data_IF_932267342926
#
_entry.id   IF_932267342926
#
_cell.length_a   1.000
_cell.length_b   1.000
_cell.length_c   1.000
_cell.angle_alpha   90.00
_cell.angle_beta   90.00
_cell.angle_gamma   90.00
#
_symmetry.space_group_name_H-M   'P 1'
#
loop_
_entity.id
_entity.type
_entity.pdbx_description
1 polymer ?
#
# COMPACT_ATOMS: atom_id res chain seq x y z
N UNK A 1 -22.93 12.46 3.96
CA UNK A 1 -22.44 12.25 5.25
C UNK A 1 -21.66 11.03 5.24
N UNK A 2 -20.55 10.99 6.13
CA UNK A 2 -19.38 10.16 6.06
C UNK A 2 -19.86 8.34 7.09
N UNK A 3 -21.04 8.05 6.70
CA UNK A 3 -21.23 6.83 7.60
C UNK A 3 -20.07 5.67 7.50
N UNK A 4 -19.98 5.72 6.09
CA UNK A 4 -19.23 4.43 5.93
C UNK A 4 -17.50 5.36 6.34
N UNK A 5 -17.24 6.25 6.72
CA UNK A 5 -16.26 6.49 7.86
C UNK A 5 -15.83 6.73 9.02
N UNK A 6 -17.11 6.31 9.91
CA UNK A 6 -17.05 6.46 11.05
C UNK A 6 -17.61 4.89 11.25
N UNK A 7 -17.94 3.94 10.61
CA UNK A 7 -18.57 2.95 10.87
C UNK A 7 -16.92 1.86 10.92
N UNK A 8 -15.88 2.75 9.72
CA UNK A 8 -14.85 1.62 9.57
C UNK A 8 -14.07 2.08 10.68
N UNK A 9 -13.89 3.54 11.13
CA UNK A 9 -13.30 3.83 12.63
C UNK A 9 -13.74 2.82 13.50
N UNK A 10 -15.32 2.49 13.75
CA UNK A 10 -15.68 1.68 15.05
C UNK A 10 -15.56 0.43 14.68
N UNK A 11 -15.52 0.31 13.59
CA UNK A 11 -15.21 -1.66 13.27
C UNK A 11 -13.62 -1.86 13.54
N UNK A 12 -12.71 -0.94 13.54
CA UNK A 12 -11.27 -1.31 13.90
C UNK A 12 -10.94 -1.37 15.21
N UNK A 13 -11.68 -0.44 15.36
CA UNK A 13 -11.73 -0.22 17.25
C UNK A 13 -12.38 -1.69 17.88
N UNK A 14 -13.19 -1.88 17.32
CA UNK A 14 -13.94 -3.46 17.53
C UNK A 14 -13.08 -4.56 17.63
N UNK A 15 -12.46 -4.52 16.09
CA UNK A 15 -11.64 -5.39 16.34
C UNK A 15 -10.24 -5.61 16.81
N UNK A 16 -10.08 -3.98 17.21
CA UNK A 16 -8.97 -4.15 18.00
C UNK A 16 -8.79 -4.74 19.27
N UNK A 17 -10.25 -4.49 20.11
CA UNK A 17 -10.23 -4.60 21.38
C UNK A 17 -10.14 -5.95 21.17
N UNK A 18 -10.67 -7.26 20.53
CA UNK A 18 -10.37 -8.73 19.98
C UNK A 18 -9.09 -9.18 20.14
N UNK A 19 -8.57 -8.12 19.59
CA UNK A 19 -6.90 -9.01 19.66
C UNK A 19 -6.27 -8.78 21.30
N UNK A 20 -5.54 -9.98 21.27
CA UNK A 20 -5.09 -10.10 22.78
C UNK A 20 -3.95 -9.69 22.29
N UNK A 21 -2.79 -9.25 21.21
CA UNK A 21 -1.71 -8.37 21.44
C UNK A 21 -1.42 -6.81 21.48
N UNK A 22 -0.50 -6.85 22.37
CA UNK A 22 0.45 -5.17 22.74
C UNK A 22 1.12 -5.21 21.99
N UNK A 23 1.30 -4.65 20.88
CA UNK A 23 2.53 -4.59 20.27
C UNK A 23 3.73 -3.27 20.46
N UNK A 24 5.06 -3.18 20.59
CA UNK A 24 5.65 -2.47 21.32
C UNK A 24 6.05 -1.64 19.63
N UNK A 25 6.25 -1.59 19.41
CA UNK A 25 7.09 -1.20 18.27
C UNK A 25 6.32 -0.92 16.68
N UNK A 26 5.39 -1.50 16.65
CA UNK A 26 5.13 -2.18 15.17
C UNK A 26 3.01 -1.01 15.29
N UNK A 27 2.77 -0.72 14.42
CA UNK A 27 1.70 -0.59 13.98
C UNK A 27 0.68 -2.01 13.73
N UNK A 28 -0.01 -2.07 13.54
CA UNK A 28 -1.09 -3.41 13.01
C UNK A 28 -2.01 -3.01 12.17
N UNK A 29 -1.67 -3.45 10.86
CA UNK A 29 -2.70 -2.61 9.52
C UNK A 29 -2.89 -3.97 8.96
N UNK A 30 -4.11 -3.83 8.83
CA UNK A 30 -5.28 -5.03 8.33
C UNK A 30 -5.31 -3.96 6.51
N UNK A 31 -4.74 -4.44 5.49
CA UNK A 31 -4.42 -4.07 4.01
C UNK A 31 -5.87 -4.02 3.37
N UNK A 32 -6.31 -3.17 2.91
CA UNK A 32 -7.52 -2.74 1.80
C UNK A 32 -6.66 -3.76 0.59
N UNK A 33 -7.75 -3.93 -0.08
CA UNK A 33 -7.76 -4.50 -1.58
C UNK A 33 -6.52 -4.11 -2.58
N UNK A 34 -5.53 -4.25 -2.92
CA UNK A 34 -5.10 -3.77 -3.81
C UNK A 34 -5.26 -2.68 -4.93
N UNK A 35 -4.80 -1.91 -5.32
CA UNK A 35 -5.25 -0.56 -5.77
C UNK A 35 -4.24 -0.86 -7.11
N UNK A 36 -4.92 -0.32 -8.21
CA UNK A 36 -5.11 -0.82 -9.87
C UNK A 36 -4.41 0.56 -10.40
N UNK A 37 -3.60 0.29 -11.13
CA UNK A 37 -2.85 1.67 -11.97
C UNK A 37 -2.46 0.93 -13.34
N UNK A 38 -2.82 2.03 -14.39
CA UNK A 38 -2.05 1.41 -15.29
C UNK A 38 -0.72 2.43 -15.63
N UNK A 39 -0.19 1.53 -16.31
CA UNK A 39 1.23 1.40 -16.47
C UNK A 39 2.01 1.35 -18.17
N UNK A 40 2.47 2.44 -18.70
CA UNK A 40 3.14 1.88 -19.78
C UNK A 40 4.33 1.00 -20.09
N UNK A 41 4.23 0.24 -20.44
CA UNK A 41 5.37 -0.30 -21.00
C UNK A 41 5.79 -0.58 -22.27
N UNK A 42 7.17 -0.25 -22.71
CA UNK A 42 7.73 0.02 -24.17
C UNK A 42 8.26 -1.46 -24.33
N UNK A 43 7.88 -2.17 -25.71
CA UNK A 43 8.26 -3.31 -25.56
C UNK A 43 8.33 -3.29 -27.31
N UNK A 44 9.70 -4.28 -27.57
CA UNK A 44 9.46 -3.85 -29.17
C UNK A 44 9.19 -4.98 -29.78
N UNK A 45 8.22 -4.76 -30.56
CA UNK A 45 7.23 -5.62 -31.42
C UNK A 45 8.13 -6.56 -32.01
N UNK A 46 7.99 -7.80 -31.64
CA UNK A 46 8.69 -9.09 -32.56
C UNK A 46 8.19 -9.70 -33.88
N UNK A 47 8.58 -9.22 -34.89
CA UNK A 47 8.02 -9.78 -36.18
C UNK A 47 7.75 -10.83 -36.26
N UNK A 48 8.39 -12.06 -35.62
CA UNK A 48 8.40 -13.35 -35.72
C UNK A 48 9.74 -13.51 -36.62
N UNK A 49 10.44 -13.19 -37.64
CA UNK A 49 11.31 -12.79 -38.91
C UNK A 49 12.35 -12.58 -38.28
N UNK A 50 12.99 -13.32 -38.52
CA UNK A 50 14.48 -13.08 -37.99
C UNK A 50 15.57 -11.96 -39.30
N UNK A 51 16.09 -10.74 -37.89
CA UNK A 51 17.32 -10.27 -38.94
C UNK A 51 17.94 -10.59 -39.51
N UNK A 52 17.68 -10.42 -40.93
CA UNK A 52 18.63 -10.68 -41.89
C UNK A 52 19.74 -10.26 -42.00
N UNK A 53 19.57 -9.15 -41.96
CA UNK A 53 20.75 -7.69 -42.54
C UNK A 53 20.96 -7.06 -41.47
N UNK A 54 21.92 -6.25 -41.46
CA UNK A 54 22.54 -5.28 -40.69
C UNK A 54 21.27 -3.88 -40.80
N UNK A 55 20.88 -3.68 -42.08
CA UNK A 55 19.98 -2.32 -42.43
C UNK A 55 18.59 -2.42 -41.61
N UNK A 56 18.60 -3.64 -41.55
CA UNK A 56 17.17 -3.91 -41.42
C UNK A 56 17.01 -3.97 -39.36
N UNK A 57 17.96 -4.50 -38.91
CA UNK A 57 18.19 -4.19 -37.45
C UNK A 57 18.22 -2.54 -37.17
N UNK A 58 18.72 -1.89 -38.12
CA UNK A 58 18.40 -0.31 -37.63
C UNK A 58 17.29 0.27 -37.98
N UNK A 59 16.32 -0.16 -38.69
CA UNK A 59 15.30 0.38 -38.97
C UNK A 59 14.06 -0.45 -38.12
N UNK A 60 14.80 -1.29 -37.84
CA UNK A 60 13.77 -1.65 -36.69
C UNK A 60 13.64 -1.43 -35.07
N UNK A 61 15.02 -0.91 -34.93
CA UNK A 61 15.17 -0.30 -33.13
C UNK A 61 14.13 0.81 -32.98
N UNK A 62 13.93 1.73 -34.19
CA UNK A 62 13.48 2.50 -33.79
C UNK A 62 11.56 2.59 -34.19
N UNK A 63 11.48 1.93 -35.00
CA UNK A 63 10.16 2.31 -35.79
C UNK A 63 9.38 0.87 -35.34
N UNK A 64 10.09 0.16 -34.23
CA UNK A 64 8.97 -1.40 -33.91
C UNK A 64 9.10 -1.51 -32.15
N UNK A 65 8.78 -0.27 -31.53
CA UNK A 65 8.79 -0.15 -30.22
C UNK A 65 7.15 0.28 -29.90
N UNK A 66 6.44 -0.85 -29.50
CA UNK A 66 4.98 -0.67 -29.39
C UNK A 66 4.97 -0.37 -27.71
N UNK A 67 3.52 0.75 -27.66
CA UNK A 67 3.71 0.99 -26.13
C UNK A 67 2.48 0.48 -25.72
N UNK A 68 2.53 -0.42 -24.76
CA UNK A 68 1.28 -1.57 -24.37
C UNK A 68 0.82 -1.03 -22.80
N UNK A 69 -0.23 -0.62 -22.33
CA UNK A 69 -1.09 -0.16 -21.21
C UNK A 69 -1.30 -1.13 -20.88
N UNK A 70 -0.85 -1.70 -19.42
CA UNK A 70 -1.11 -2.55 -18.76
C UNK A 70 -1.77 -1.97 -17.36
N UNK A 71 -3.20 -2.45 -16.65
CA UNK A 71 -3.46 -2.60 -15.29
C UNK A 71 -2.78 -3.48 -14.42
N UNK A 72 -2.21 -2.71 -13.51
CA UNK A 72 -1.14 -3.82 -12.66
C UNK A 72 -1.50 -3.41 -11.05
N UNK A 73 -1.04 -3.49 -10.48
CA UNK A 73 -0.97 -3.41 -8.91
C UNK A 73 0.12 -2.29 -8.72
N UNK A 74 -0.39 -1.40 -8.35
CA UNK A 74 0.51 -0.33 -7.28
C UNK A 74 1.46 -0.83 -6.81
N UNK A 75 2.68 -0.40 -6.75
CA UNK A 75 3.21 -0.62 -6.09
C UNK A 75 3.05 0.07 -4.22
N UNK A 76 2.49 0.60 -4.42
CA UNK A 76 1.99 1.16 -2.96
C UNK A 76 0.50 0.47 -2.35
N UNK A 77 -0.23 0.23 -1.31
CA UNK A 77 -1.10 -0.32 -0.77
C UNK A 77 -1.78 0.97 0.46
N UNK A 78 -3.21 0.66 0.57
CA UNK A 78 -3.80 1.40 1.60
C UNK A 78 -4.02 0.28 2.83
N UNK A 79 -3.77 0.58 3.87
CA UNK A 79 -4.55 -0.23 5.13
C UNK A 79 -4.96 0.69 6.39
N UNK A 80 -5.82 0.27 6.87
CA UNK A 80 -7.04 0.22 8.08
C UNK A 80 -6.02 -0.38 9.70
N UNK A 81 -5.30 0.89 10.03
CA UNK A 81 -4.65 0.90 11.46
C UNK A 81 -5.56 0.47 12.73
N UNK A 82 -5.18 -0.47 12.77
CA UNK A 82 -6.03 -1.57 13.63
C UNK A 82 -5.28 -1.55 15.39
N UNK A 83 -4.16 -1.28 15.29
CA UNK A 83 -3.51 -1.50 16.58
C UNK A 83 -2.60 -0.16 16.80
N UNK A 84 -2.27 0.62 17.21
CA UNK A 84 -0.99 1.23 17.79
C UNK A 84 0.17 0.76 18.52
N UNK A 85 1.24 1.46 18.13
CA UNK A 85 2.31 0.69 18.94
C UNK A 85 2.34 1.28 20.45
N UNK A 86 2.65 0.66 21.42
CA UNK A 86 2.65 0.89 23.07
C UNK A 86 3.81 2.19 23.41
N UNK A 87 4.96 2.21 22.27
CA UNK A 87 5.73 3.27 22.71
C UNK A 87 5.45 4.46 22.25
N UNK A 88 3.86 4.51 21.01
CA UNK A 88 3.77 5.67 20.05
C UNK A 88 2.94 6.44 20.95
N UNK A 89 2.01 5.64 21.84
CA UNK A 89 1.33 5.85 23.11
C UNK A 89 1.86 6.60 25.11
N UNK A 90 3.37 6.12 24.89
CA UNK A 90 3.76 6.76 25.74
C UNK A 90 3.60 7.79 26.91
N UNK A 91 3.61 7.60 28.00
CA UNK A 91 3.76 9.10 28.48
C UNK A 91 4.73 10.13 27.79
N UNK A 92 5.86 9.58 27.43
CA UNK A 92 6.87 10.87 27.07
C UNK A 92 6.21 11.30 25.82
N UNK A 93 5.51 10.37 24.81
CA UNK A 93 5.24 11.24 23.77
C UNK A 93 3.38 11.69 24.07
N UNK A 94 3.04 11.78 25.17
CA UNK A 94 1.22 12.69 25.47
C UNK A 94 1.42 13.76 25.20
N UNK A 95 1.83 14.74 24.79
CA UNK A 95 1.70 16.02 24.35
C UNK A 95 2.03 15.77 22.98
N UNK A 96 3.03 15.42 22.61
CA UNK A 96 2.26 15.35 20.74
C UNK A 96 1.41 14.68 20.34
N UNK A 97 0.89 15.61 19.14
CA UNK A 97 -0.44 14.95 18.64
C UNK A 97 -0.32 13.61 17.58
N UNK A 98 -0.58 12.69 17.84
CA UNK A 98 0.36 11.83 16.83
C UNK A 98 -1.01 11.41 15.79
N UNK A 99 -1.05 11.68 14.24
CA UNK A 99 -1.39 11.65 13.52
C UNK A 99 -2.42 10.24 13.18
N UNK A 100 -1.79 9.07 13.67
CA UNK A 100 -1.86 7.90 13.31
C UNK A 100 -2.64 7.76 13.84
N UNK A 101 -4.29 7.49 14.11
CA UNK A 101 -4.61 6.27 15.38
C UNK A 101 -5.70 5.41 14.75
N UNK A 102 -6.23 4.65 15.61
CA UNK A 102 -6.99 3.26 15.33
C UNK A 102 -7.98 3.94 14.13
N UNK A 103 -8.51 2.84 13.30
CA UNK A 103 -9.21 3.36 11.70
C UNK A 103 -8.51 4.46 10.81
N UNK A 104 -7.14 5.03 11.07
CA UNK A 104 -7.08 5.43 10.01
C UNK A 104 -6.18 4.34 9.06
N UNK A 105 -6.41 5.57 7.56
CA UNK A 105 -6.26 4.75 6.36
C UNK A 105 -4.57 5.43 6.00
N UNK A 106 -4.01 4.34 6.13
CA UNK A 106 -2.55 4.53 5.75
C UNK A 106 -2.41 4.26 4.39
N UNK A 107 -1.19 4.70 4.05
CA UNK A 107 -0.85 4.55 2.79
C UNK A 107 1.52 3.85 3.21
N UNK A 108 1.40 2.62 2.53
CA UNK A 108 2.69 2.18 2.39
C UNK A 108 3.09 0.96 1.08
N UNK A 109 4.33 0.97 1.28
CA UNK A 109 4.51 0.18 -0.01
C UNK A 109 4.15 -1.07 0.27
N UNK A 110 3.90 -1.65 -0.47
CA UNK A 110 3.60 -3.10 -0.78
C UNK A 110 4.51 -4.23 -0.42
N UNK A 111 5.59 -3.92 -0.41
CA UNK A 111 6.38 -4.85 0.13
C UNK A 111 7.27 -4.82 1.61
N UNK A 112 6.57 -3.28 2.05
CA UNK A 112 6.77 -3.29 3.27
C UNK A 112 6.60 -3.61 4.61
N UNK A 113 7.11 -3.88 6.11
CA UNK A 113 6.48 -4.30 7.19
C UNK A 113 6.80 -5.91 7.02
N UNK A 114 5.61 -6.83 7.90
CA UNK A 114 6.21 -8.01 7.79
C UNK A 114 4.69 -8.48 7.77
N UNK A 115 4.58 -9.67 7.41
CA UNK A 115 3.50 -10.39 7.11
C UNK A 115 2.95 -10.91 8.75
N UNK A 116 2.24 -10.87 9.53
CA UNK A 116 1.91 -11.52 10.96
C UNK A 116 1.04 -12.53 10.69
N UNK A 117 1.74 -13.77 10.86
CA UNK A 117 0.45 -14.58 10.56
C UNK A 117 -0.49 -15.03 11.99
N UNK A 118 -0.24 -14.85 12.91
CA UNK A 118 -1.24 -15.33 14.09
C UNK A 118 -2.40 -14.51 13.71
N UNK A 119 -2.34 -13.46 12.91
CA UNK A 119 -3.65 -12.67 12.42
C UNK A 119 -3.92 -12.22 10.92
N UNK A 120 -5.00 -13.28 10.33
CA UNK A 120 -5.22 -13.56 8.76
C UNK A 120 -5.12 -12.21 8.50
N UNK A 121 -4.28 -12.02 7.16
CA UNK A 121 -4.67 -10.63 6.28
C UNK A 121 -4.07 -9.27 6.87
N UNK A 122 -3.15 -9.72 7.66
CA UNK A 122 -2.82 -8.74 8.72
C UNK A 122 -1.26 -7.74 8.28
N UNK A 123 -0.54 -6.99 8.64
CA UNK A 123 1.04 -6.19 8.18
C UNK A 123 1.11 -5.35 9.69
N UNK A 124 2.67 -5.95 9.71
CA UNK A 124 3.31 -5.23 11.32
C UNK A 124 3.99 -4.01 10.20
N UNK A 125 3.75 -2.87 10.43
CA UNK A 125 4.40 -1.48 9.99
C UNK A 125 5.13 -0.74 11.03
N UNK A 126 6.34 -0.23 11.14
CA UNK A 126 6.34 0.42 11.47
C UNK A 126 6.76 2.19 11.29
N UNK A 127 6.74 3.11 12.27
CA UNK A 127 6.13 4.49 11.65
C UNK A 127 7.26 4.86 10.55
N UNK A 128 8.27 4.37 10.13
CA UNK A 128 9.08 4.87 9.31
C UNK A 128 8.24 3.84 7.64
N UNK A 129 8.07 2.85 7.97
CA UNK A 129 6.92 2.12 7.07
C UNK A 129 6.15 2.86 6.19
N UNK A 130 5.30 3.83 7.18
CA UNK A 130 3.91 4.00 6.79
C UNK A 130 4.75 6.08 5.83
N UNK A 131 4.39 5.81 4.52
CA UNK A 131 4.23 6.63 3.98
C UNK A 131 3.38 8.42 4.33
N UNK A 132 2.22 7.67 4.24
CA UNK A 132 0.96 8.67 4.29
C UNK A 132 -0.32 8.49 5.00
N UNK A 133 -1.37 9.41 5.54
CA UNK A 133 -2.26 9.04 5.78
C UNK A 133 -3.15 9.88 4.52
N UNK A 134 -3.95 8.84 4.57
CA UNK A 134 -5.57 9.16 3.68
C UNK A 134 -6.30 10.23 4.14
N UNK A 135 -6.57 10.99 3.63
CA UNK A 135 -7.31 12.22 3.71
C UNK A 135 -8.82 11.91 3.79
N UNK A 136 -10.03 12.49 4.99
CA UNK A 136 -10.85 11.74 4.88
C UNK A 136 -12.02 12.82 4.36
N UNK A 137 -11.86 13.11 3.21
CA UNK A 137 -12.81 14.47 2.39
C UNK A 137 -14.05 13.88 1.68
N UNK A 138 -14.21 14.01 2.16
CA UNK A 138 -14.56 13.62 1.51
C UNK A 138 -15.01 14.07 0.98
N UNK A 139 -15.03 13.87 1.27
CA UNK A 139 -15.22 14.36 1.25
C UNK A 139 -15.64 13.97 0.72
#
# INVERSE_FOLDING_TARGET
>A
MNNEVIDQTALAESISKNIPYTFLDFFLVKPLDPVKVKKEFSKPVSTGTPVKDENDIEAQDFDNVETEVKEVDSDYRKGVVIKTPMYYDSEENKNNIHPIKIGSVVVFRDTAGLRFDLIKDSRLLRQYDILGIVDNDNN
#
